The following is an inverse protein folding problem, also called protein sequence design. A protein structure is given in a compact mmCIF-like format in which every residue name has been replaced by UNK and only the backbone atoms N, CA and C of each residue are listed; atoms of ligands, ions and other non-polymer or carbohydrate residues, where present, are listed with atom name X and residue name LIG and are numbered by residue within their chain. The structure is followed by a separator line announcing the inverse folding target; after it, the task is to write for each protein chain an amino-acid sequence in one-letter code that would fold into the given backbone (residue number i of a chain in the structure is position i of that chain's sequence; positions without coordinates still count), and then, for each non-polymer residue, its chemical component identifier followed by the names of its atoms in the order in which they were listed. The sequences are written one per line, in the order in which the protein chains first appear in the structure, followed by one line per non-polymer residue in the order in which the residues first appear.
data_IF_181902356562
#
_entry.id   IF_181902356562
#
_cell.length_a   1.000
_cell.length_b   1.000
_cell.length_c   1.000
_cell.angle_alpha   90.00
_cell.angle_beta   90.00
_cell.angle_gamma   90.00
#
_symmetry.space_group_name_H-M   'P 1'
#
loop_
_entity.id
_entity.type
_entity.pdbx_description
1 polymer ?
#
# COMPACT_ATOMS: atom_id res chain seq x y z
N UNK A 1 14.06 -1.94 -0.52
CA UNK A 1 14.11 -1.25 -1.42
C UNK A 1 15.58 -0.50 -2.32
N UNK A 2 16.56 -0.37 -1.42
CA UNK A 2 17.91 0.23 -2.24
C UNK A 2 18.45 -0.69 -3.65
N UNK A 3 18.22 -2.31 -3.26
CA UNK A 3 18.54 -3.21 -4.20
C UNK A 3 17.37 -2.97 -5.99
N UNK A 4 16.41 -2.66 -5.70
CA UNK A 4 15.55 -2.56 -6.51
C UNK A 4 15.91 -1.37 -7.13
N UNK A 5 15.70 -0.36 -6.89
CA UNK A 5 15.69 0.81 -7.78
C UNK A 5 17.33 1.30 -7.47
N UNK A 6 18.42 0.76 -7.81
CA UNK A 6 20.00 1.03 -7.49
C UNK A 6 19.73 2.67 -7.26
N UNK A 7 19.48 3.18 -6.08
CA UNK A 7 19.49 4.14 -5.31
C UNK A 7 20.97 3.71 -4.35
N UNK A 8 21.71 5.46 -5.27
CA UNK A 8 23.28 5.04 -4.30
C UNK A 8 23.16 5.58 -3.06
N UNK A 9 23.85 4.39 -1.92
CA UNK A 9 23.93 4.93 -0.92
C UNK A 9 24.12 6.57 -0.45
N UNK A 10 24.73 7.41 -1.23
CA UNK A 10 24.37 8.91 -0.92
C UNK A 10 23.32 9.49 -0.95
N UNK A 11 21.95 9.12 -1.67
CA UNK A 11 21.48 9.65 -2.12
C UNK A 11 19.93 9.15 -0.91
N UNK A 12 20.13 8.51 0.03
CA UNK A 12 19.73 8.15 1.24
C UNK A 12 19.74 8.87 2.70
N UNK A 13 19.60 9.96 2.84
CA UNK A 13 19.03 10.45 4.38
C UNK A 13 18.69 9.72 5.22
N UNK A 14 18.16 8.68 5.34
CA UNK A 14 18.17 7.89 6.36
C UNK A 14 16.87 8.21 7.33
N UNK A 15 17.14 9.21 7.56
CA UNK A 15 16.26 9.82 8.91
C UNK A 15 15.29 11.11 8.63
N UNK A 16 14.32 11.50 8.67
CA UNK A 16 13.31 12.55 8.12
C UNK A 16 13.70 13.62 9.14
N UNK A 17 13.79 13.26 10.26
CA UNK A 17 13.93 14.15 11.31
C UNK A 17 15.38 14.70 11.72
N UNK A 18 15.97 14.37 10.96
CA UNK A 18 17.24 14.55 10.87
C UNK A 18 17.85 15.48 9.50
N UNK A 19 17.22 15.28 8.51
CA UNK A 19 17.26 16.07 6.94
C UNK A 19 17.55 17.04 7.22
N UNK A 20 18.57 17.91 7.08
CA UNK A 20 18.92 19.24 6.57
C UNK A 20 18.24 19.38 5.18
N UNK A 21 17.12 19.94 4.90
CA UNK A 21 16.68 20.74 3.72
C UNK A 21 17.26 21.47 3.27
N UNK A 22 18.18 22.36 3.43
CA UNK A 22 19.10 23.55 2.66
C UNK A 22 19.67 22.40 1.60
N UNK A 23 20.07 21.19 2.46
CA UNK A 23 21.08 20.23 1.14
C UNK A 23 20.10 19.46 0.10
N UNK A 24 18.84 19.74 0.51
CA UNK A 24 17.85 19.37 -1.13
C UNK A 24 17.77 20.06 -2.08
N UNK A 25 17.62 19.34 -3.31
CA UNK A 25 17.43 20.56 -4.53
C UNK A 25 16.38 21.58 -4.26
N UNK A 26 16.60 22.83 -5.13
CA UNK A 26 15.79 23.69 -4.63
C UNK A 26 14.19 23.86 -5.85
N UNK A 27 14.63 22.96 -6.71
CA UNK A 27 13.70 22.59 -8.03
C UNK A 27 13.08 21.40 -8.10
N UNK A 28 12.22 20.79 -6.83
CA UNK A 28 11.66 19.53 -6.94
C UNK A 28 10.30 19.30 -7.36
N UNK A 29 10.13 19.13 -8.13
CA UNK A 29 8.68 18.77 -9.14
C UNK A 29 7.71 17.70 -8.16
N UNK A 30 7.75 16.91 -7.51
CA UNK A 30 7.45 15.93 -6.63
C UNK A 30 7.81 15.62 -5.80
N UNK A 31 7.11 15.42 -4.49
CA UNK A 31 7.43 14.57 -3.29
C UNK A 31 6.12 13.25 -3.35
N UNK A 32 6.59 12.48 -3.02
CA UNK A 32 6.02 11.31 -2.85
C UNK A 32 6.34 10.79 -0.70
N UNK A 33 5.34 10.85 0.03
CA UNK A 33 5.85 10.35 1.46
C UNK A 33 4.26 9.45 1.76
N UNK A 34 4.34 8.60 2.75
CA UNK A 34 3.79 8.19 3.89
C UNK A 34 4.08 8.07 5.27
N UNK A 35 3.55 8.44 6.34
CA UNK A 35 3.87 8.50 7.56
C UNK A 35 3.17 7.83 8.38
N UNK A 36 3.71 7.49 9.01
CA UNK A 36 3.34 5.96 10.02
C UNK A 36 1.89 5.52 10.55
N UNK A 37 0.89 4.92 10.44
CA UNK A 37 -0.04 4.57 10.60
C UNK A 37 -0.72 3.75 11.90
N UNK A 38 0.42 3.18 12.23
CA UNK A 38 0.53 2.82 13.46
C UNK A 38 -0.74 3.24 14.67
N UNK A 39 -0.62 4.55 14.79
CA UNK A 39 -1.83 5.06 15.69
C UNK A 39 -2.85 5.48 15.14
N UNK A 40 -2.91 5.67 13.90
CA UNK A 40 -4.42 5.69 13.01
C UNK A 40 -5.34 4.44 12.98
N UNK A 41 -4.45 3.00 11.99
CA UNK A 41 -5.06 2.15 12.02
C UNK A 41 -5.58 1.18 12.80
N UNK A 42 -6.76 0.28 12.07
CA UNK A 42 -7.20 -0.62 13.12
C UNK A 42 -7.05 -1.55 13.76
N UNK A 43 -5.52 -1.77 12.94
CA UNK A 43 -5.01 -3.21 14.03
C UNK A 43 -3.92 -2.35 14.82
N UNK A 44 -4.02 -0.89 14.87
CA UNK A 44 -2.70 -0.37 15.39
C UNK A 44 -3.11 -0.03 17.14
N UNK A 45 -2.46 1.30 17.59
CA UNK A 45 -2.97 1.61 19.38
C UNK A 45 -4.23 2.89 18.93
N UNK A 46 -4.29 3.38 17.41
CA UNK A 46 -4.90 4.05 17.45
C UNK A 46 -5.44 5.85 18.45
N UNK A 47 -4.19 6.28 18.20
CA UNK A 47 -3.67 7.71 19.60
C UNK A 47 -3.99 8.66 18.51
N UNK A 48 -3.97 8.76 17.03
CA UNK A 48 -3.66 9.85 16.78
C UNK A 48 -2.41 10.58 16.24
N UNK A 49 -2.57 11.69 15.80
CA UNK A 49 -0.89 12.37 16.19
C UNK A 49 -0.50 12.56 17.41
N UNK A 50 -1.24 13.14 18.23
CA UNK A 50 -0.68 13.38 19.58
C UNK A 50 -1.59 12.44 20.95
N UNK A 51 -0.87 11.95 21.93
CA UNK A 51 -0.77 11.86 22.86
C UNK A 51 -0.67 12.37 24.35
N UNK A 52 -1.39 12.66 25.27
CA UNK A 52 -0.61 12.84 26.01
C UNK A 52 0.38 13.85 26.13
N UNK A 53 0.20 15.10 25.32
CA UNK A 53 0.74 16.27 25.25
C UNK A 53 2.03 16.03 24.38
N UNK A 54 2.18 14.50 23.64
CA UNK A 54 3.60 14.14 22.99
C UNK A 54 2.84 13.83 22.08
N UNK A 55 4.26 13.54 20.78
CA UNK A 55 3.71 13.53 19.70
C UNK A 55 3.63 11.92 19.48
N UNK A 56 3.16 11.21 18.86
CA UNK A 56 3.06 10.04 18.46
C UNK A 56 3.70 9.73 17.15
N UNK A 57 3.83 8.33 16.89
CA UNK A 57 4.39 8.21 15.50
C UNK A 57 3.96 8.75 14.20
N UNK A 58 2.38 8.38 14.47
CA UNK A 58 1.48 9.14 13.04
C UNK A 58 1.70 10.83 13.18
N UNK A 59 2.65 11.49 14.22
CA UNK A 59 3.06 12.84 14.15
C UNK A 59 4.11 13.13 13.37
N UNK A 60 5.00 12.21 12.97
CA UNK A 60 5.70 12.14 11.69
C UNK A 60 5.12 12.96 10.74
N UNK A 61 3.82 13.08 10.35
CA UNK A 61 3.64 14.07 9.22
C UNK A 61 4.06 15.63 9.61
N UNK A 62 4.06 16.15 10.99
CA UNK A 62 5.02 17.30 10.38
C UNK A 62 6.28 17.63 10.35
N UNK A 63 7.09 16.35 10.28
CA UNK A 63 8.23 16.12 9.52
C UNK A 63 8.49 16.42 8.19
N UNK A 64 7.06 15.47 7.40
CA UNK A 64 7.36 15.69 5.87
C UNK A 64 6.22 16.83 5.85
N UNK A 65 5.62 17.28 6.36
CA UNK A 65 5.02 19.20 5.86
C UNK A 65 6.47 19.72 6.18
N UNK A 66 7.49 19.68 7.22
CA UNK A 66 8.63 20.78 7.21
C UNK A 66 9.34 20.12 6.26
N UNK A 67 9.38 19.18 5.30
CA UNK A 67 10.62 19.21 4.23
C UNK A 67 9.70 19.95 3.16
N UNK A 68 8.12 19.78 3.16
CA UNK A 68 7.52 20.14 1.76
C UNK A 68 7.10 21.83 2.19
N UNK A 69 7.34 22.16 3.18
CA UNK A 69 7.35 23.86 3.53
C UNK A 69 9.16 24.39 3.35
N UNK A 70 9.95 23.64 3.34
CA UNK A 70 10.76 24.16 2.83
C UNK A 70 11.98 23.97 1.46
N UNK A 71 11.11 23.24 0.76
CA UNK A 71 11.68 22.20 -0.71
C UNK A 71 10.27 23.17 -1.62
N UNK A 72 9.47 23.51 -1.72
CA UNK A 72 7.42 23.87 -1.92
C UNK A 72 7.59 23.04 -3.51
N UNK A 73 7.90 21.99 -3.55
CA UNK A 73 7.33 21.24 -5.07
C UNK A 73 6.46 21.39 -5.17
N UNK A 74 6.43 21.04 -6.18
CA UNK A 74 4.98 21.52 -7.20
C UNK A 74 3.94 20.56 -7.12
N UNK A 75 4.37 19.38 -6.68
CA UNK A 75 3.66 18.41 -6.40
C UNK A 75 4.05 17.45 -5.10
N UNK A 76 3.04 17.51 -4.29
CA UNK A 76 3.12 16.54 -2.83
C UNK A 76 2.37 15.31 -2.93
N UNK A 77 2.65 14.24 -2.82
CA UNK A 77 1.45 13.10 -2.93
C UNK A 77 1.76 12.43 -1.20
N UNK A 78 0.73 12.03 -0.59
CA UNK A 78 0.23 11.13 0.85
C UNK A 78 -0.26 10.02 0.17
N UNK A 79 0.30 8.68 1.21
CA UNK A 79 -0.68 7.52 0.97
C UNK A 79 -0.91 7.19 2.41
N UNK A 80 -1.80 6.78 2.96
CA UNK A 80 -2.22 6.72 4.05
C UNK A 80 -3.24 5.35 4.27
N UNK A 81 -3.66 4.64 5.28
CA UNK A 81 -4.53 3.65 5.59
C UNK A 81 -6.05 4.40 5.63
N UNK A 82 -7.36 3.83 4.69
CA UNK A 82 -8.57 4.32 4.86
C UNK A 82 -8.80 4.99 5.96
N UNK A 83 -8.74 4.46 7.32
CA UNK A 83 -8.84 4.97 8.72
C UNK A 83 -8.72 6.25 9.10
N UNK A 84 -7.68 7.14 8.24
CA UNK A 84 -7.67 8.21 8.70
C UNK A 84 -8.53 9.70 8.08
N UNK A 85 -9.22 8.80 6.92
CA UNK A 85 -10.72 9.34 6.77
C UNK A 85 -11.60 9.21 7.33
N UNK A 86 -11.76 8.40 8.32
CA UNK A 86 -12.92 8.23 9.10
C UNK A 86 -13.12 9.38 10.09
N UNK A 87 -14.71 8.81 10.68
CA UNK A 87 -14.85 10.47 11.20
C UNK A 87 -13.97 10.24 13.09
N UNK A 88 -13.45 8.92 13.36
CA UNK A 88 -12.60 8.84 14.62
C UNK A 88 -11.60 9.88 14.50
N UNK A 89 -10.73 9.61 13.38
CA UNK A 89 -9.62 10.74 13.04
C UNK A 89 -9.76 12.15 12.31
N UNK A 90 -11.03 12.57 12.08
CA UNK A 90 -11.37 13.85 11.06
C UNK A 90 -10.28 14.66 11.63
N UNK A 91 -10.37 14.89 12.99
CA UNK A 91 -9.32 16.34 13.32
C UNK A 91 -7.81 15.93 12.65
N UNK A 92 -7.22 14.40 13.15
CA UNK A 92 -6.09 14.60 12.32
C UNK A 92 -6.25 14.65 10.92
N UNK A 93 -6.97 13.91 10.37
CA UNK A 93 -7.19 15.08 8.44
C UNK A 93 -7.14 15.78 8.30
N UNK A 94 -7.79 17.00 9.12
CA UNK A 94 -8.24 18.22 8.62
C UNK A 94 -7.19 19.16 9.25
N UNK A 95 -6.36 18.46 9.61
CA UNK A 95 -4.60 19.22 10.43
C UNK A 95 -3.83 19.01 9.26
N UNK A 96 -3.54 17.44 9.02
CA UNK A 96 -3.14 17.64 7.10
C UNK A 96 -3.58 18.50 6.34
N UNK A 97 -4.85 18.30 6.26
CA UNK A 97 -5.28 19.05 4.71
C UNK A 97 -5.03 20.69 4.97
N UNK A 98 -5.20 21.36 6.13
CA UNK A 98 -5.55 22.62 6.49
C UNK A 98 -3.80 22.78 6.81
N UNK A 99 -2.54 22.28 7.42
CA UNK A 99 -1.64 22.68 7.37
C UNK A 99 -0.91 22.93 5.49
N UNK A 100 -1.06 22.10 4.71
CA UNK A 100 -0.73 21.81 3.44
C UNK A 100 -1.30 23.18 2.92
N UNK A 101 -2.82 23.25 3.08
CA UNK A 101 -2.77 24.56 2.56
C UNK A 101 -2.45 25.78 2.84
N UNK A 102 -2.23 26.27 4.35
CA UNK A 102 -1.56 26.89 4.53
C UNK A 102 0.13 26.92 4.12
N UNK A 103 0.75 25.96 3.83
CA UNK A 103 1.73 25.71 3.13
C UNK A 103 1.67 26.28 1.64
N UNK A 104 0.32 26.45 0.76
CA UNK A 104 0.20 26.82 -0.82
C UNK A 104 -0.08 26.05 -1.73
N UNK A 105 -0.71 24.81 -1.17
CA UNK A 105 -0.86 23.91 -1.76
C UNK A 105 -2.73 24.04 -1.90
N UNK A 106 -3.39 23.58 -2.98
CA UNK A 106 -4.29 23.28 -3.38
C UNK A 106 -5.00 21.46 -2.90
N UNK A 107 -5.40 20.89 -2.18
CA UNK A 107 -5.36 19.60 -1.39
C UNK A 107 -6.54 18.79 -2.45
N UNK A 108 -6.20 17.32 -2.81
CA UNK A 108 -7.22 16.79 -3.57
C UNK A 108 -7.22 15.45 -3.13
N UNK A 109 -8.32 14.88 -2.20
CA UNK A 109 -8.16 13.17 -1.60
C UNK A 109 -9.38 12.70 -2.09
N UNK A 110 -8.70 11.46 -2.41
CA UNK A 110 -9.68 9.81 -2.59
C UNK A 110 -9.01 8.40 -1.56
N UNK A 111 -10.27 7.68 -1.00
CA UNK A 111 -9.98 6.64 -1.53
C UNK A 111 -9.75 5.48 -2.57
N UNK A 112 -8.83 4.87 -2.91
CA UNK A 112 -8.64 4.04 -4.34
C UNK A 112 -8.27 2.60 -3.37
N UNK A 113 -8.83 1.94 -4.30
CA UNK A 113 -8.54 0.43 -4.17
C UNK A 113 -8.11 0.28 -5.11
N UNK A 114 -6.86 -1.23 -4.15
CA UNK A 114 -5.73 -1.85 -5.21
C UNK A 114 -6.89 -2.78 -5.99
N UNK A 115 -8.01 -3.57 -5.65
CA UNK A 115 -8.39 -4.45 -6.44
C UNK A 115 -8.95 -4.05 -7.81
N UNK A 116 -9.06 -2.80 -7.73
CA UNK A 116 -9.27 -1.82 -9.44
C UNK A 116 -8.43 -2.44 -10.06
N UNK A 117 -7.00 -2.06 -9.80
CA UNK A 117 -6.08 -2.69 -10.44
C UNK A 117 -5.35 -3.54 -10.86
N UNK A 118 -5.40 -4.82 -9.66
CA UNK A 118 -4.45 -5.82 -9.19
C UNK A 118 -5.74 -6.42 -8.55
N UNK A 119 -5.21 -8.07 -8.91
CA UNK A 119 -6.73 -8.76 -7.46
C UNK A 119 -5.99 -8.69 -6.06
N UNK A 120 -6.05 -8.08 -5.25
CA UNK A 120 -5.70 -7.18 -3.76
C UNK A 120 -6.79 -6.04 -3.48
N UNK A 121 -8.04 -6.64 -2.69
CA UNK A 121 -8.66 -5.79 -1.61
C UNK A 121 -7.45 -5.03 -1.13
N UNK A 122 -7.47 -3.76 -1.24
CA UNK A 122 -6.31 -3.05 -0.56
C UNK A 122 -6.31 -1.22 -0.62
N UNK A 123 -7.51 -0.80 0.72
CA UNK A 123 -8.17 0.73 0.12
C UNK A 123 -7.10 1.51 0.68
N UNK A 124 -6.33 2.28 0.26
CA UNK A 124 -5.71 3.54 0.74
C UNK A 124 -6.26 5.01 0.29
N UNK A 125 -6.67 5.63 1.44
CA UNK A 125 -6.45 7.29 0.97
C UNK A 125 -4.94 7.95 0.16
N UNK A 126 -5.18 8.43 -0.83
CA UNK A 126 -4.44 9.18 -1.16
C UNK A 126 -4.64 10.91 -1.32
N UNK A 127 -3.98 11.55 -1.21
CA UNK A 127 -3.80 13.00 -0.83
C UNK A 127 -3.02 13.45 -2.12
N UNK A 128 -3.47 14.58 -2.86
CA UNK A 128 -2.48 14.71 -3.97
C UNK A 128 -2.68 16.34 -3.81
N UNK A 129 -1.05 16.99 -3.30
CA UNK A 129 -1.50 18.56 -3.12
C UNK A 129 -0.78 19.07 -4.01
N UNK A 130 -1.30 19.74 -4.94
CA UNK A 130 -0.98 20.88 -5.81
C UNK A 130 -0.24 22.00 -5.55
N UNK A 131 0.78 22.37 -6.06
CA UNK A 131 1.43 24.51 -5.32
C UNK A 131 -0.21 25.21 -6.32
N UNK A 132 -0.55 25.87 -5.53
CA UNK A 132 -1.18 26.59 -6.06
C UNK A 132 -0.87 27.94 -7.36
N UNK A 133 0.31 28.20 -7.53
CA UNK A 133 0.75 28.75 -8.78
C UNK A 133 0.86 27.69 -9.64
N UNK A 134 0.80 26.43 -9.42
CA UNK A 134 0.79 25.32 -10.84
C UNK A 134 -0.62 24.69 -11.12
N UNK A 135 -1.54 24.77 -9.98
CA UNK A 135 -2.59 23.90 -10.32
C UNK A 135 -3.70 24.64 -10.74
N UNK A 136 -4.20 24.06 -12.42
CA UNK A 136 -5.08 23.99 -12.96
C UNK A 136 -6.16 24.41 -12.97
N UNK A 137 -6.73 23.36 -11.50
CA UNK A 137 -8.03 22.99 -11.16
C UNK A 137 -8.71 21.84 -11.75
N UNK A 138 -7.61 21.30 -12.55
CA UNK A 138 -8.03 20.10 -14.19
C UNK A 138 -8.25 19.13 -13.37
N UNK A 139 -7.23 18.45 -12.15
CA UNK A 139 -7.12 17.33 -11.57
C UNK A 139 -8.06 16.75 -11.38
N UNK A 140 -8.43 15.63 -11.40
CA UNK A 140 -9.85 14.57 -11.36
C UNK A 140 -8.48 12.61 -11.22
N UNK A 141 -8.84 12.84 -9.73
CA UNK A 141 -8.42 11.02 -9.76
C UNK A 141 -9.21 10.25 -10.42
N UNK A 142 -8.17 8.97 -11.32
CA UNK A 142 -8.35 8.02 -12.01
C UNK A 142 -9.73 7.38 -11.63
N UNK A 143 -10.07 6.85 -12.90
CA UNK A 143 -11.53 5.59 -12.50
C UNK A 143 -11.22 4.52 -12.46
N UNK A 144 -11.93 3.59 -11.98
CA UNK A 144 -11.21 2.26 -11.45
C UNK A 144 -11.30 1.41 -12.87
N UNK A 145 -10.60 0.30 -12.85
CA UNK A 145 -10.25 0.24 -14.80
C UNK A 145 -10.68 -1.30 -14.51
N UNK A 146 -11.21 -1.88 -13.31
CA UNK A 146 -12.26 -2.78 -13.27
C UNK A 146 -11.15 -4.04 -14.26
N UNK A 147 -9.93 -4.04 -13.28
CA UNK A 147 -9.25 -5.46 -14.07
C UNK A 147 -9.62 -6.15 -13.57
N UNK A 148 -9.42 -7.19 -14.92
CA UNK A 148 -10.05 -8.94 -15.31
C UNK A 148 -8.95 -10.22 -14.09
N UNK A 149 -7.52 -9.22 -14.52
CA UNK A 149 -6.71 -10.15 -13.20
C UNK A 149 -7.53 -10.74 -12.19
N UNK A 150 -7.46 -12.16 -11.52
CA UNK A 150 -7.63 -12.66 -10.98
C UNK A 150 -6.55 -13.17 -10.01
N UNK A 151 -6.79 -13.96 -8.29
CA UNK A 151 -5.37 -14.20 -7.72
C UNK A 151 -4.90 -15.14 -8.11
N UNK A 152 -5.72 -16.22 -9.17
CA UNK A 152 -4.71 -17.53 -10.37
C UNK A 152 -3.60 -16.71 -11.31
N UNK A 153 -3.93 -15.14 -11.51
CA UNK A 153 -2.69 -15.24 -12.93
C UNK A 153 -1.76 -15.15 -11.74
N UNK A 154 -1.49 -14.56 -10.64
CA UNK A 154 -0.55 -13.88 -10.16
C UNK A 154 0.54 -15.29 -9.10
N UNK A 155 -0.50 -16.34 -9.36
CA UNK A 155 0.37 -17.70 -9.08
C UNK A 155 2.09 -17.79 -9.32
N UNK A 156 2.98 -18.48 -8.53
CA UNK A 156 4.26 -19.04 -9.35
C UNK A 156 3.82 -20.71 -9.41
N UNK A 157 3.52 -21.18 -10.40
CA UNK A 157 3.56 -22.54 -10.94
C UNK A 157 4.98 -23.40 -10.62
N UNK A 158 6.21 -22.48 -10.10
CA UNK A 158 7.13 -23.34 -10.07
C UNK A 158 7.82 -22.75 -8.54
N UNK A 159 6.65 -22.73 -7.64
CA UNK A 159 7.16 -22.66 -5.97
C UNK A 159 7.40 -24.35 -5.82
N UNK A 160 7.82 -24.56 -4.88
CA UNK A 160 7.57 -25.51 -3.69
C UNK A 160 6.68 -25.88 -2.77
N UNK A 161 5.64 -26.62 -3.22
CA UNK A 161 4.25 -26.48 -1.83
C UNK A 161 4.92 -26.68 -0.67
N UNK A 162 5.82 -27.72 -0.27
CA UNK A 162 5.64 -28.15 1.14
C UNK A 162 6.46 -26.98 1.77
N UNK A 163 7.35 -26.28 0.86
CA UNK A 163 7.97 -25.34 2.10
C UNK A 163 6.46 -23.87 2.24
N UNK A 164 5.64 -23.89 1.74
CA UNK A 164 4.37 -22.91 1.90
C UNK A 164 2.85 -23.50 2.35
N UNK A 165 3.47 -24.37 2.32
CA UNK A 165 1.73 -25.13 3.49
C UNK A 165 1.39 -24.83 4.44
N UNK A 166 0.46 -24.53 4.71
CA UNK A 166 -0.11 -24.01 6.01
C UNK A 166 -0.60 -24.91 7.14
N UNK A 167 0.22 -24.75 8.10
CA UNK A 167 0.20 -25.71 9.28
C UNK A 167 -0.92 -26.20 9.44
N UNK A 168 -1.22 -27.69 9.56
CA UNK A 168 -2.31 -28.44 10.27
C UNK A 168 -3.10 -27.42 11.07
N UNK A 169 -2.07 -27.37 12.38
CA UNK A 169 -2.73 -26.53 14.06
C UNK A 169 -3.08 -25.23 13.46
N UNK A 170 -2.96 -24.84 12.21
CA UNK A 170 -3.95 -23.37 11.84
C UNK A 170 -5.16 -23.96 11.26
N UNK A 171 -5.11 -24.73 10.31
CA UNK A 171 -5.86 -25.37 9.37
C UNK A 171 -7.50 -26.08 10.20
N UNK A 172 -6.88 -26.94 11.15
CA UNK A 172 -8.06 -27.36 12.14
C UNK A 172 -8.51 -26.47 12.89
N UNK A 173 -8.37 -25.33 13.14
CA UNK A 173 -8.74 -24.02 13.97
C UNK A 173 -9.76 -22.91 12.41
N UNK A 174 -9.62 -23.12 11.24
CA UNK A 174 -10.42 -22.03 10.80
C UNK A 174 -10.61 -22.96 9.57
N UNK A 175 -10.42 -24.15 9.26
CA UNK A 175 -11.26 -24.91 8.50
C UNK A 175 -12.90 -25.53 9.15
N UNK A 176 -14.00 -25.76 8.69
CA UNK A 176 -15.19 -26.68 8.70
C UNK A 176 -15.26 -27.63 8.63
N UNK A 177 -15.39 -27.58 6.72
CA UNK A 177 -15.08 -28.69 5.94
C UNK A 177 -14.41 -28.65 4.56
N UNK A 178 -14.00 -30.06 3.88
CA UNK A 178 -13.20 -30.03 3.00
C UNK A 178 -13.87 -29.96 1.44
N UNK A 179 -14.78 -30.02 1.68
CA UNK A 179 -16.09 -30.47 0.71
C UNK A 179 -17.26 -30.57 0.76
N UNK A 180 -18.05 -29.13 0.53
CA UNK A 180 -16.97 -27.93 0.10
C UNK A 180 -16.21 -27.65 1.25
N UNK A 181 -15.05 -26.76 0.43
CA UNK A 181 -14.01 -26.02 2.04
C UNK A 181 -14.84 -24.95 1.95
N UNK A 182 -14.98 -25.29 3.54
CA UNK A 182 -15.92 -23.76 3.97
C UNK A 182 -14.88 -23.64 5.14
N UNK A 183 -14.65 -22.40 4.99
CA UNK A 183 -13.33 -21.38 5.90
C UNK A 183 -14.56 -20.60 7.32
N UNK A 184 -14.02 -20.90 8.76
CA UNK A 184 -14.84 -20.23 9.80
C UNK A 184 -14.74 -18.85 9.33
N UNK A 185 -15.96 -18.34 9.81
CA UNK A 185 -16.20 -16.00 9.62
C UNK A 185 -17.62 -15.93 10.38
N UNK A 186 -17.03 -15.29 11.16
CA UNK A 186 -18.37 -14.53 12.02
C UNK A 186 -19.66 -13.76 11.54
N UNK A 187 -20.21 -14.55 10.83
CA UNK A 187 -21.40 -14.07 10.19
C UNK A 187 -22.56 -14.97 10.38
N UNK A 188 -23.74 -15.05 10.36
CA UNK A 188 -25.09 -15.42 10.71
C UNK A 188 -24.71 -17.38 10.32
N UNK A 189 -24.26 -17.49 9.40
CA UNK A 189 -23.73 -18.77 8.83
C UNK A 189 -22.59 -19.62 9.71
N UNK A 190 -21.88 -18.82 10.68
CA UNK A 190 -20.63 -19.15 10.85
C UNK A 190 -19.46 -19.83 9.90
N UNK A 191 -20.19 -19.49 8.95
CA UNK A 191 -18.43 -19.81 7.58
C UNK A 191 -18.89 -19.02 6.32
N UNK A 192 -17.61 -19.26 5.03
CA UNK A 192 -17.86 -18.91 4.11
C UNK A 192 -17.26 -19.89 3.01
N UNK A 193 -17.91 -20.55 1.77
CA UNK A 193 -17.53 -21.43 1.29
C UNK A 193 -15.97 -20.57 0.31
N UNK A 194 -15.19 -21.34 0.40
CA UNK A 194 -13.72 -20.80 -0.60
C UNK A 194 -13.66 -21.90 -1.68
N UNK A 195 -13.55 -21.35 -2.93
CA UNK A 195 -13.40 -21.86 -4.10
C UNK A 195 -11.58 -22.02 -4.07
N UNK A 196 -11.40 -22.75 -5.72
CA UNK A 196 -9.77 -22.87 -5.96
C UNK A 196 -9.56 -21.27 -6.23
N UNK A 197 -8.31 -20.53 -6.11
CA UNK A 197 -7.85 -19.55 -6.40
C UNK A 197 -8.30 -18.52 -5.06
N UNK A 198 -8.80 -18.86 -4.30
CA UNK A 198 -9.96 -17.95 -3.34
C UNK A 198 -8.48 -17.86 -2.45
N UNK A 199 -8.55 -16.23 -1.74
CA UNK A 199 -7.10 -16.07 -0.89
C UNK A 199 -8.05 -16.54 0.45
N UNK A 200 -7.07 -16.94 1.39
CA UNK A 200 -7.62 -16.80 3.07
C UNK A 200 -7.07 -16.51 3.79
N UNK A 201 -7.14 -15.57 4.95
CA UNK A 201 -6.61 -15.00 6.37
C UNK A 201 -6.35 -15.87 7.07
N UNK A 202 -5.35 -16.17 7.40
CA UNK A 202 -4.59 -17.49 8.83
C UNK A 202 -4.94 -16.84 9.84
N UNK A 203 -4.98 -15.42 10.06
CA UNK A 203 -4.92 -14.64 11.54
C UNK A 203 -5.53 -14.92 12.38
N UNK A 204 -5.38 -14.83 13.79
CA UNK A 204 -6.74 -14.91 14.92
C UNK A 204 -7.52 -16.37 14.58
N UNK A 205 -6.74 -17.27 14.44
CA UNK A 205 -7.65 -18.78 14.12
C UNK A 205 -8.31 -18.82 15.07
N UNK A 206 -8.33 -18.33 16.43
CA UNK A 206 -9.24 -18.90 16.94
C UNK A 206 -10.33 -17.97 17.55
N UNK A 207 -10.14 -16.57 17.03
CA UNK A 207 -11.25 -15.91 17.08
C UNK A 207 -12.81 -16.09 16.21
N UNK A 208 -13.56 -15.18 17.57
CA UNK A 208 -14.99 -15.60 17.16
C UNK A 208 -15.62 -14.32 16.63
N UNK A 209 -15.29 -13.22 16.38
CA UNK A 209 -15.56 -12.37 15.82
C UNK A 209 -14.84 -12.17 14.63
N UNK A 210 -13.68 -12.59 13.51
CA UNK A 210 -13.17 -12.14 12.80
C UNK A 210 -14.46 -12.53 11.60
N UNK A 211 -14.46 -11.47 10.67
CA UNK A 211 -15.12 -11.46 9.32
C UNK A 211 -14.22 -11.64 8.00
N UNK A 212 -14.71 -11.66 7.18
CA UNK A 212 -13.64 -11.45 5.26
C UNK A 212 -12.66 -12.66 5.50
N UNK A 213 -12.60 -14.02 6.26
CA UNK A 213 -11.18 -14.97 5.94
C UNK A 213 -10.86 -14.81 4.57
N UNK A 214 -11.80 -15.14 3.54
CA UNK A 214 -11.88 -15.19 2.60
C UNK A 214 -12.16 -14.35 1.44
N UNK A 215 -11.02 -13.96 0.72
CA UNK A 215 -11.40 -13.24 -0.77
C UNK A 215 -11.60 -14.23 -1.60
N UNK A 216 -12.65 -13.61 -2.76
CA UNK A 216 -12.74 -14.57 -4.05
C UNK A 216 -12.16 -13.83 -5.09
N UNK A 217 -11.58 -14.84 -5.26
CA UNK A 217 -10.34 -14.80 -6.41
C UNK A 217 -9.32 -13.07 -6.60
N UNK A 218 -9.53 -12.76 -5.08
CA UNK A 218 -9.32 -12.01 -4.89
C UNK A 218 -7.50 -11.89 -3.65
N UNK A 219 -6.64 -11.36 -3.27
CA UNK A 219 -6.00 -11.22 -2.07
C UNK A 219 -6.58 -10.02 -0.96
N UNK A 220 -7.13 -10.62 0.15
CA UNK A 220 -7.09 -9.37 1.06
C UNK A 220 -5.77 -8.45 1.28
N UNK A 221 -6.03 -7.48 1.74
CA UNK A 221 -4.85 -6.81 1.91
C UNK A 221 -3.47 -7.38 2.65
N UNK A 222 -2.33 -7.63 2.04
CA UNK A 222 -1.03 -7.94 2.18
C UNK A 222 -0.81 -6.80 3.78
N UNK A 223 -0.64 -7.61 4.64
CA UNK A 223 0.06 -7.04 6.19
C UNK A 223 2.18 -7.27 5.85
N UNK A 224 2.47 -6.85 6.77
CA UNK A 224 4.15 -6.76 6.93
C UNK A 224 4.60 -8.10 7.47
N UNK A 225 3.82 -9.57 7.63
CA UNK A 225 3.50 -10.79 8.32
C UNK A 225 2.99 -12.19 6.92
N UNK A 226 3.55 -12.78 6.97
CA UNK A 226 2.93 -14.21 6.51
C UNK A 226 1.99 -14.71 6.96
N UNK A 227 1.40 -14.13 6.73
CA UNK A 227 -0.73 -14.52 6.79
C UNK A 227 -1.45 -14.74 5.32
N UNK A 228 -0.88 -14.41 4.23
CA UNK A 228 -2.29 -14.50 2.95
C UNK A 228 -2.09 -16.21 2.59
N UNK A 229 -2.92 -17.07 2.55
CA UNK A 229 -2.98 -18.53 1.99
C UNK A 229 -3.85 -18.42 1.16
N UNK A 230 -3.83 -19.07 -0.12
CA UNK A 230 -4.59 -19.95 -1.02
C UNK A 230 -5.11 -20.96 -1.52
N UNK A 231 -6.02 -21.37 -1.44
CA UNK A 231 -6.45 -22.86 -1.40
C UNK A 231 -6.55 -22.99 -3.37
N UNK A 232 -5.68 -24.06 -3.66
CA UNK A 232 -4.50 -24.43 -4.93
C UNK A 232 -5.42 -26.05 -4.73
N UNK A 233 -5.14 -26.86 -5.98
CA UNK A 233 -5.45 -27.86 -5.93
C UNK A 233 -4.40 -29.06 -5.20
N UNK A 234 -3.43 -28.71 -4.81
CA UNK A 234 -2.34 -29.24 -3.81
C UNK A 234 -2.89 -29.45 -2.30
N UNK A 235 -3.72 -28.10 -2.17
CA UNK A 235 -4.34 -27.46 -0.49
C UNK A 235 -4.04 -26.25 -0.68
N UNK A 236 -4.41 -25.89 0.73
CA UNK A 236 -4.05 -24.18 1.38
C UNK A 236 -2.52 -24.34 1.68
N UNK A 237 -1.94 -23.15 0.67
CA UNK A 237 -0.75 -22.74 1.47
C UNK A 237 -0.77 -21.35 1.37
N UNK A 238 0.49 -21.28 2.04
CA UNK A 238 0.86 -19.03 2.24
C UNK A 238 0.99 -19.38 0.55
N UNK A 239 0.80 -17.51 0.41
CA UNK A 239 1.45 -16.79 -0.94
C UNK A 239 2.89 -16.79 -0.71
N UNK A 240 3.87 -16.91 -1.78
CA UNK A 240 5.37 -16.49 -1.87
C UNK A 240 5.90 -15.58 -1.92
N UNK A 241 7.14 -15.08 -1.39
CA UNK A 241 7.35 -13.72 -0.91
C UNK A 241 7.01 -13.25 -2.19
N UNK A 242 7.05 -13.80 -3.73
CA UNK A 242 7.38 -13.49 -4.86
C UNK A 242 5.89 -13.22 -5.46
N UNK A 243 4.94 -13.94 -4.61
CA UNK A 243 3.89 -13.42 -5.08
C UNK A 243 2.98 -12.38 -4.81
N UNK A 244 3.72 -12.50 -3.22
CA UNK A 244 3.21 -11.10 -2.61
C UNK A 244 3.78 -10.06 -3.46
N UNK A 245 5.05 -9.82 -3.94
CA UNK A 245 5.49 -8.62 -4.80
C UNK A 245 4.74 -8.74 -5.90
N UNK A 246 4.13 -9.70 -6.49
CA UNK A 246 3.29 -9.41 -7.74
C UNK A 246 2.13 -8.47 -7.50
N UNK A 247 1.65 -9.20 -6.10
CA UNK A 247 0.15 -8.62 -5.91
C UNK A 247 0.68 -7.16 -5.42
N UNK A 248 1.85 -6.40 -5.56
CA UNK A 248 2.02 -4.85 -5.35
C UNK A 248 2.52 -4.66 -6.70
N UNK A 249 2.48 -5.46 -7.62
CA UNK A 249 2.34 -4.57 -8.59
C UNK A 249 4.00 -4.41 -9.20
N UNK A 250 4.95 -5.30 -8.62
CA UNK A 250 6.01 -5.43 -8.95
C UNK A 250 6.26 -6.46 -10.11
N UNK A 251 7.51 -5.81 -11.34
CA UNK A 251 7.77 -7.29 -12.07
C UNK A 251 8.60 -8.45 -11.65
N UNK A 252 8.57 -9.81 -12.24
CA UNK A 252 9.22 -10.60 -11.52
C UNK A 252 10.98 -10.53 -11.46
N UNK A 253 11.62 -9.60 -12.41
CA UNK A 253 13.22 -9.05 -12.82
C UNK A 253 13.34 -8.64 -11.29
N UNK A 254 12.40 -7.46 -10.55
CA UNK A 254 12.62 -6.49 -9.76
C UNK A 254 12.51 -7.29 -8.97
N UNK A 255 12.06 -8.92 -8.36
CA UNK A 255 12.10 -9.65 -6.93
C UNK A 255 13.17 -10.62 -7.31
N UNK A 256 13.49 -10.31 -8.33
CA UNK A 256 14.91 -11.47 -8.72
C UNK A 256 16.11 -10.62 -8.10
N UNK A 257 16.22 -9.68 -8.78
CA UNK A 257 17.18 -8.52 -7.37
C UNK A 257 17.40 -8.85 -6.04
N UNK A 258 16.40 -9.07 -5.19
CA UNK A 258 15.89 -9.17 -3.72
C UNK A 258 15.81 -10.43 -2.87
N UNK A 259 15.93 -11.59 -4.03
CA UNK A 259 15.32 -12.98 -3.26
C UNK A 259 15.69 -13.57 -2.29
N UNK A 260 17.43 -13.47 -2.50
CA UNK A 260 18.25 -13.47 -1.46
C UNK A 260 18.22 -13.15 0.04
N UNK A 261 17.45 -11.87 0.12
CA UNK A 261 16.78 -11.57 1.54
C UNK A 261 16.37 -12.35 2.24
N UNK A 262 15.86 -12.32 3.52
CA UNK A 262 15.28 -12.99 4.31
C UNK A 262 14.04 -12.64 4.19
N UNK A 263 13.23 -13.90 4.27
CA UNK A 263 11.78 -14.35 3.86
C UNK A 263 11.06 -12.81 4.71
N UNK A 264 11.33 -13.24 5.80
CA UNK A 264 10.09 -12.72 7.02
C UNK A 264 10.76 -10.80 6.29
N UNK A 265 11.69 -10.33 5.90
CA UNK A 265 12.08 -8.77 5.44
C UNK A 265 11.12 -8.49 4.32
N UNK A 266 11.32 -10.02 3.08
CA UNK A 266 10.28 -9.63 2.04
C UNK A 266 8.62 -9.29 2.23
N UNK A 267 8.23 -10.52 2.78
CA UNK A 267 6.77 -10.10 3.25
C UNK A 267 7.04 -8.48 3.81
N UNK A 268 7.58 -8.17 4.63
CA UNK A 268 7.33 -6.74 5.57
C UNK A 268 7.86 -5.92 4.48
N UNK A 269 8.47 -5.69 3.08
CA UNK A 269 8.57 -5.18 2.37
C UNK A 269 7.84 -4.86 1.47
N UNK A 270 6.81 -5.97 0.87
CA UNK A 270 5.75 -6.35 0.29
C UNK A 270 4.44 -5.54 1.12
N UNK A 271 4.22 -5.87 2.64
CA UNK A 271 3.16 -5.29 3.05
C UNK A 271 3.33 -3.37 3.33
N UNK A 272 4.21 -3.17 3.40
CA UNK A 272 4.41 -1.59 3.61
C UNK A 272 4.95 -0.77 2.09
N UNK A 273 4.86 -1.65 0.91
CA UNK A 273 5.23 -1.15 -0.26
C UNK A 273 3.65 -0.41 -0.50
N UNK A 274 3.20 0.78 -1.41
CA UNK A 274 2.39 0.95 -2.43
C UNK A 274 2.19 0.08 -3.26
N UNK A 275 1.09 0.02 -3.74
CA UNK A 275 0.70 -0.63 -4.87
C UNK A 275 1.06 -0.04 -6.55
N UNK A 276 2.21 -0.19 -7.06
CA UNK A 276 2.82 0.04 -8.52
C UNK A 276 1.53 0.87 -9.41
N UNK A 277 0.61 -0.57 -10.00
CA UNK A 277 0.28 0.07 -11.18
C UNK A 277 -1.13 0.96 -10.33
N UNK A 278 -1.55 1.29 -9.00
CA UNK A 278 -2.06 2.44 -8.49
C UNK A 278 -1.68 3.84 -8.75
N UNK A 279 -0.64 3.72 -8.37
CA UNK A 279 0.60 4.81 -9.02
C UNK A 279 0.79 5.33 -10.15
N UNK A 280 1.18 4.16 -11.22
CA UNK A 280 0.81 4.57 -12.18
C UNK A 280 -0.30 4.85 -12.97
N UNK A 281 -1.63 5.12 -12.58
CA UNK A 281 -2.69 5.68 -12.84
C UNK A 281 -3.01 7.03 -12.44
N UNK A 282 -2.42 7.02 -10.82
CA UNK A 282 -2.68 8.39 -10.33
C UNK A 282 -1.51 9.29 -10.92
N UNK A 283 0.24 8.80 -11.13
CA UNK A 283 0.73 9.68 -12.31
C UNK A 283 0.01 10.24 -13.37
N UNK A 284 -0.62 8.87 -14.04
CA UNK A 284 -1.00 9.71 -15.31
C UNK A 284 -2.03 10.72 -15.21
N UNK A 285 -3.14 10.19 -14.43
CA UNK A 285 -3.71 11.79 -14.22
C UNK A 285 -3.42 13.16 -13.52
N UNK A 286 -2.05 12.97 -12.79
CA UNK A 286 -1.56 14.01 -12.47
C UNK A 286 -0.63 14.83 -13.57
N UNK A 287 -0.13 14.17 -14.33
CA UNK A 287 -0.04 14.54 -15.54
C UNK A 287 0.07 15.38 -16.40
N UNK A 288 -1.41 15.10 -16.57
CA UNK A 288 -2.80 15.21 -17.35
C UNK A 288 -3.31 16.72 -16.55
N UNK A 289 -3.26 16.86 -15.74
CA UNK A 289 -3.74 17.95 -14.59
C UNK A 289 -2.57 19.36 -14.96
N UNK A 290 -1.51 18.87 -14.55
CA UNK A 290 -0.27 20.15 -14.21
C UNK A 290 0.79 20.17 -15.70
N UNK A 291 0.44 20.74 -16.04
CA UNK A 291 1.51 21.44 -17.32
C UNK A 291 3.14 21.50 -16.53
N UNK A 292 3.25 20.23 -17.13
CA UNK A 292 5.05 20.23 -16.78
C UNK A 292 6.08 21.06 -18.20
N UNK A 293 6.33 22.24 -17.78
CA UNK A 293 7.21 23.02 -19.10
C UNK A 293 7.97 21.21 -19.53
N UNK A 294 8.03 21.68 -20.81
CA UNK A 294 8.49 20.45 -21.44
C UNK A 294 9.85 20.59 -21.72
N UNK A 295 10.94 20.64 -20.49
CA UNK A 295 12.27 20.30 -20.81
C UNK A 295 12.91 19.26 -21.74
N UNK A 296 13.28 19.96 -23.01
CA UNK A 296 13.72 18.93 -24.18
C UNK A 296 14.94 18.00 -23.91
N UNK A 297 15.52 17.96 -22.72
CA UNK A 297 16.61 16.91 -22.66
C UNK A 297 15.88 16.05 -21.35
N UNK A 298 15.04 15.45 -21.39
CA UNK A 298 14.61 14.58 -20.37
C UNK A 298 13.90 13.35 -21.31
N UNK A 299 14.21 12.87 -21.05
CA UNK A 299 14.00 11.46 -19.86
C UNK A 299 13.42 10.50 -20.72
N UNK A 300 13.55 9.29 -20.68
CA UNK A 300 12.74 8.13 -20.60
C UNK A 300 11.89 8.47 -19.24
N UNK A 301 10.91 8.56 -19.43
CA UNK A 301 9.49 8.87 -19.09
C UNK A 301 9.25 7.07 -18.47
N UNK A 302 8.65 7.27 -16.80
CA UNK A 302 8.28 6.19 -16.14
C UNK A 302 6.97 5.55 -17.54
N UNK A 303 6.62 6.16 -18.28
CA UNK A 303 5.90 5.98 -19.35
C UNK A 303 6.18 5.16 -20.43
N UNK A 304 8.05 5.15 -21.18
CA UNK A 304 8.53 4.25 -21.90
C UNK A 304 8.92 2.94 -21.10
N UNK A 305 8.67 2.36 -20.34
CA UNK A 305 8.83 1.15 -19.29
C UNK A 305 7.33 1.00 -19.54
N UNK A 306 5.72 1.34 -19.79
CA UNK A 306 4.77 0.51 -19.94
C UNK A 306 4.11 0.71 -21.21
#
# INVERSE_FOLDING_TARGET
MKKIHEVSSNKNLEDITKIDTTALPNDIDLITYGFPCQDISLEGKQKGFETDGERTRSGLFYEALRVIEDTKPKIAIAENVKNLVSKKFSKEFDIVLSSLEEAGYNNYYKVLNAKDYIPQNRERVFIVSIRKDVDTGSFVFPAPIATKRTLKDILDNNMKFEKYKVPESILEKIVISTDPLKIKNATKQGYIECDLYDSITTTFPNSKTRRGRVGKQCSQTLTTSKIMAVNTPEGIRYLTEKECFRLMGFDDIDFEKIKDTKSSYLYKQAGNSIVVDVLIYLFKAIFKAVNFEENKEIQTTIFDYL
#
